data_IF_967667407766
#
_entry.id   IF_967667407766
#
_cell.length_a   1.000
_cell.length_b   1.000
_cell.length_c   1.000
_cell.angle_alpha   90.00
_cell.angle_beta   90.00
_cell.angle_gamma   90.00
#
_symmetry.space_group_name_H-M   'P 1'
#
loop_
_entity.id
_entity.type
_entity.pdbx_description
1 polymer ?
#
# COMPACT_ATOMS: atom_id res chain seq x y z
N UNK A 1 27.33 31.87 -34.80
CA UNK A 1 26.85 30.35 -35.64
C UNK A 1 26.10 30.10 -34.48
N UNK A 2 24.75 29.70 -34.61
CA UNK A 2 23.77 28.52 -33.30
C UNK A 2 24.41 27.47 -33.87
N UNK A 3 24.76 26.88 -32.56
CA UNK A 3 25.13 25.67 -32.46
C UNK A 3 23.77 25.30 -31.27
N UNK A 4 22.98 24.38 -32.15
CA UNK A 4 21.77 23.91 -31.48
C UNK A 4 21.69 22.48 -30.32
N UNK A 5 21.34 23.24 -29.68
CA UNK A 5 21.55 22.38 -27.94
C UNK A 5 21.00 21.08 -28.08
N UNK A 6 21.69 19.94 -28.46
CA UNK A 6 20.82 18.85 -28.35
C UNK A 6 20.00 18.77 -26.88
N UNK A 7 19.20 19.39 -26.79
CA UNK A 7 18.17 18.96 -26.18
C UNK A 7 17.59 17.37 -26.01
N UNK A 8 18.26 16.54 -24.94
CA UNK A 8 17.86 14.69 -24.96
C UNK A 8 16.36 14.97 -24.59
N UNK A 9 16.21 14.43 -26.08
CA UNK A 9 14.73 14.08 -26.69
C UNK A 9 14.38 13.13 -25.01
N UNK A 10 13.10 13.18 -24.54
CA UNK A 10 12.89 11.74 -23.50
C UNK A 10 12.58 10.66 -24.47
N UNK A 11 13.73 9.72 -24.24
CA UNK A 11 13.29 8.46 -24.59
C UNK A 11 11.90 7.80 -24.31
N UNK A 12 10.47 8.56 -25.24
CA UNK A 12 9.07 7.63 -25.02
C UNK A 12 9.49 6.49 -25.04
N UNK A 13 9.19 5.50 -24.12
CA UNK A 13 9.03 3.73 -24.81
C UNK A 13 7.64 4.27 -25.73
N UNK A 14 7.23 3.27 -26.49
CA UNK A 14 6.44 3.49 -27.76
C UNK A 14 5.69 3.12 -26.83
N UNK A 15 4.18 3.72 -26.68
CA UNK A 15 2.92 3.82 -26.24
C UNK A 15 2.05 2.04 -27.25
N UNK A 16 2.37 1.04 -26.83
CA UNK A 16 1.90 -0.02 -27.90
C UNK A 16 0.10 -0.23 -28.06
N UNK A 17 -0.09 -0.44 -28.86
CA UNK A 17 -1.50 -0.36 -28.91
C UNK A 17 -2.06 -1.63 -28.80
N UNK A 18 -3.13 -2.48 -27.94
CA UNK A 18 -3.17 -3.75 -28.04
C UNK A 18 -4.05 -4.32 -28.81
N UNK A 19 -3.57 -5.53 -29.51
CA UNK A 19 -4.47 -6.34 -30.67
C UNK A 19 -5.34 -7.40 -30.12
N UNK A 20 -6.51 -7.41 -30.84
CA UNK A 20 -7.68 -8.31 -30.43
C UNK A 20 -6.95 -9.83 -31.02
N UNK A 21 -7.03 -10.90 -30.70
CA UNK A 21 -6.37 -12.07 -31.01
C UNK A 21 -7.50 -12.87 -31.70
N UNK A 22 -8.93 -12.52 -30.29
CA UNK A 22 -9.94 -13.40 -30.24
C UNK A 22 -11.55 -12.46 -30.02
N UNK A 23 -12.37 -13.11 -30.25
CA UNK A 23 -13.85 -12.82 -30.05
C UNK A 23 -13.95 -13.49 -28.32
N UNK A 24 -13.44 -14.31 -28.09
CA UNK A 24 -13.80 -14.25 -26.48
C UNK A 24 -14.07 -13.79 -25.79
N UNK A 25 -15.62 -14.01 -25.01
CA UNK A 25 -15.30 -12.65 -23.79
C UNK A 25 -14.12 -12.31 -23.20
N UNK A 26 -13.82 -13.56 -22.63
CA UNK A 26 -12.35 -13.17 -21.16
C UNK A 26 -11.13 -12.38 -22.25
N UNK A 27 -10.66 -12.49 -23.51
CA UNK A 27 -9.96 -11.87 -24.06
C UNK A 27 -10.47 -10.66 -24.63
N UNK A 28 -11.82 -9.94 -24.97
CA UNK A 28 -12.68 -9.08 -25.04
C UNK A 28 -12.50 -8.22 -23.76
N UNK A 29 -12.55 -9.09 -22.82
CA UNK A 29 -12.47 -7.81 -21.55
C UNK A 29 -11.02 -7.53 -21.11
N UNK A 30 -9.77 -8.58 -21.68
CA UNK A 30 -9.19 -8.35 -21.16
C UNK A 30 -7.97 -7.29 -22.07
N UNK A 31 -9.05 -7.15 -23.66
CA UNK A 31 -8.41 -6.12 -24.56
C UNK A 31 -9.06 -4.59 -23.82
N UNK A 32 -10.45 -4.52 -23.47
CA UNK A 32 -11.02 -3.53 -22.93
C UNK A 32 -9.92 -2.78 -21.56
N UNK A 33 -9.40 -3.51 -20.87
CA UNK A 33 -8.84 -3.16 -19.68
C UNK A 33 -7.41 -2.69 -20.33
N UNK A 34 -6.94 -3.53 -21.64
CA UNK A 34 -5.52 -3.44 -22.06
C UNK A 34 -5.36 -1.77 -22.25
N UNK A 35 -6.82 -1.74 -23.71
CA UNK A 35 -6.91 -0.60 -24.44
C UNK A 35 -7.00 0.62 -23.35
N UNK A 36 -7.85 0.87 -22.11
CA UNK A 36 -7.95 1.85 -21.17
C UNK A 36 -6.54 2.61 -20.85
N UNK A 37 -5.84 0.81 -20.51
CA UNK A 37 -4.46 1.69 -19.92
C UNK A 37 -3.44 2.56 -21.08
N UNK A 38 -3.76 1.68 -22.42
CA UNK A 38 -3.09 2.49 -23.77
C UNK A 38 -3.18 3.50 -23.51
N UNK A 39 -4.20 4.08 -23.95
CA UNK A 39 -5.54 5.41 -24.21
C UNK A 39 -5.07 6.44 -23.05
N UNK A 40 -5.09 5.82 -21.69
CA UNK A 40 -4.51 6.89 -20.35
C UNK A 40 -2.79 7.26 -20.80
N UNK A 41 -2.10 5.98 -21.55
CA UNK A 41 -0.96 6.48 -21.50
C UNK A 41 -0.73 7.09 -22.64
N UNK A 42 -1.06 6.99 -23.52
CA UNK A 42 -1.34 7.95 -24.93
C UNK A 42 -1.60 9.41 -24.66
N UNK A 43 -2.61 9.72 -23.99
CA UNK A 43 -3.57 10.73 -23.47
C UNK A 43 -2.42 11.41 -22.68
N UNK A 44 -1.76 10.74 -21.53
CA UNK A 44 -0.41 11.74 -20.66
C UNK A 44 0.53 11.79 -22.36
N UNK A 45 0.67 11.17 -22.47
CA UNK A 45 2.11 11.22 -23.28
C UNK A 45 1.65 12.93 -24.64
N UNK A 46 0.03 12.19 -25.17
CA UNK A 46 -0.35 14.09 -25.80
C UNK A 46 -0.32 15.41 -25.03
N UNK A 47 -0.79 15.43 -23.64
CA UNK A 47 -0.11 16.81 -23.17
C UNK A 47 1.12 16.98 -22.62
N UNK A 48 2.13 15.95 -22.66
CA UNK A 48 3.69 16.56 -22.63
C UNK A 48 4.16 16.97 -23.60
N UNK A 49 4.25 16.01 -24.69
CA UNK A 49 4.40 16.68 -26.41
C UNK A 49 3.47 17.76 -27.14
N UNK A 50 2.56 17.68 -26.71
CA UNK A 50 1.48 18.59 -27.84
C UNK A 50 0.92 17.93 -28.87
N UNK A 51 0.99 16.47 -28.73
CA UNK A 51 0.22 15.84 -30.03
C UNK A 51 -1.31 15.95 -30.08
N UNK A 52 -2.16 15.86 -31.06
CA UNK A 52 -3.17 15.85 -30.93
C UNK A 52 -3.61 14.21 -30.55
N UNK A 53 -4.49 14.27 -29.60
CA UNK A 53 -5.01 12.75 -29.14
C UNK A 53 -5.24 11.64 -30.57
N UNK A 54 -6.43 12.33 -31.19
CA UNK A 54 -7.10 12.01 -32.26
C UNK A 54 -6.50 11.17 -33.53
N UNK A 55 -5.18 12.01 -33.78
CA UNK A 55 -4.30 11.70 -34.40
C UNK A 55 -3.53 10.92 -34.33
N UNK A 56 -3.32 10.40 -32.98
CA UNK A 56 -2.26 9.63 -32.56
C UNK A 56 -2.62 8.23 -32.02
N UNK A 57 -3.67 8.49 -32.04
CA UNK A 57 -4.62 7.04 -31.32
C UNK A 57 -5.59 5.66 -32.58
N UNK A 58 -4.66 4.96 -31.97
CA UNK A 58 -4.86 3.41 -33.07
C UNK A 58 -6.36 3.62 -32.87
N UNK A 59 -7.18 3.31 -34.11
CA UNK A 59 -8.39 2.49 -34.61
C UNK A 59 -9.09 1.45 -33.89
N UNK A 60 -10.10 1.10 -33.37
CA UNK A 60 -10.50 -0.18 -33.29
C UNK A 60 -9.80 -1.13 -34.22
N UNK A 61 -10.49 -0.85 -35.53
CA UNK A 61 -10.54 -1.86 -36.66
C UNK A 61 -8.99 -2.12 -36.76
N UNK A 62 -7.99 -1.01 -36.59
CA UNK A 62 -6.78 -1.82 -36.75
C UNK A 62 -6.25 -2.47 -35.73
N UNK A 63 -6.72 -2.33 -34.29
CA UNK A 63 -6.91 -3.21 -33.77
C UNK A 63 -6.99 -4.90 -33.97
N UNK A 64 -7.59 -5.25 -34.87
CA UNK A 64 -7.98 -6.88 -35.33
C UNK A 64 -7.19 -6.71 -36.33
N UNK A 65 -6.93 -8.42 -36.30
CA UNK A 65 -6.73 -9.26 -37.24
C UNK A 65 -6.95 -9.03 -38.95
N UNK A 66 -6.60 -8.91 -39.70
CA UNK A 66 -7.46 -8.81 -41.55
C UNK A 66 -8.21 -10.05 -41.30
N UNK A 67 -8.11 -11.04 -41.15
CA UNK A 67 -8.62 -12.43 -41.07
C UNK A 67 -9.94 -12.52 -39.99
N UNK A 68 -9.64 -12.04 -38.47
CA UNK A 68 -10.52 -12.09 -37.79
C UNK A 68 -11.47 -10.56 -38.05
N UNK A 69 -11.48 -9.73 -38.75
CA UNK A 69 -11.98 -8.54 -38.88
C UNK A 69 -13.04 -8.73 -39.58
N UNK A 70 -12.62 -9.37 -40.99
CA UNK A 70 -13.51 -9.77 -41.93
C UNK A 70 -14.61 -10.59 -41.42
N UNK A 71 -14.00 -11.54 -40.90
CA UNK A 71 -15.43 -13.16 -40.28
C UNK A 71 -16.31 -12.35 -39.11
N UNK A 72 -15.89 -10.94 -38.69
CA UNK A 72 -16.21 -10.24 -37.55
C UNK A 72 -17.65 -9.97 -37.94
N UNK A 73 -16.91 -8.47 -39.04
CA UNK A 73 -18.46 -7.72 -39.64
C UNK A 73 -19.09 -8.64 -40.48
N UNK A 74 -18.56 -9.96 -41.13
CA UNK A 74 -19.57 -10.70 -42.07
C UNK A 74 -20.60 -11.44 -40.98
N UNK A 75 -19.98 -11.83 -40.08
CA UNK A 75 -21.06 -13.16 -39.28
C UNK A 75 -21.70 -12.05 -37.85
N UNK A 76 -21.45 -11.34 -37.44
CA UNK A 76 -21.53 -10.60 -36.05
C UNK A 76 -22.28 -9.04 -36.31
N UNK A 77 -21.78 -8.50 -37.48
CA UNK A 77 -22.17 -6.84 -37.68
C UNK A 77 -23.25 -7.28 -39.09
N UNK A 78 -22.62 -8.56 -39.88
CA UNK A 78 -23.77 -8.59 -40.91
C UNK A 78 -23.43 -7.32 -42.31
N UNK A 79 -22.43 -6.38 -41.74
CA UNK A 79 -22.13 -5.35 -43.05
C UNK A 79 -20.73 -5.41 -43.20
N UNK A 80 -20.44 -4.98 -44.72
CA UNK A 80 -18.79 -5.07 -45.18
C UNK A 80 -17.82 -4.29 -44.20
N UNK A 81 -16.69 -5.39 -44.76
CA UNK A 81 -15.21 -4.22 -43.97
C UNK A 81 -15.38 -2.73 -44.01
N UNK A 82 -15.56 -2.99 -45.72
CA UNK A 82 -15.33 -0.98 -46.07
C UNK A 82 -16.24 0.28 -45.37
N UNK A 83 -17.84 -0.44 -45.09
CA UNK A 83 -18.75 -0.01 -44.17
C UNK A 83 -18.85 -0.01 -42.89
N UNK A 84 -17.39 -0.80 -42.25
CA UNK A 84 -17.52 -1.01 -40.67
C UNK A 84 -16.87 0.28 -39.90
N UNK A 85 -17.81 1.17 -39.45
CA UNK A 85 -16.94 2.46 -38.32
C UNK A 85 -16.97 1.73 -36.72
N UNK A 86 -15.94 2.25 -36.49
CA UNK A 86 -14.73 2.06 -35.32
C UNK A 86 -16.50 1.76 -34.22
N UNK A 87 -16.69 2.86 -34.01
CA UNK A 87 -18.60 3.16 -33.64
C UNK A 87 -19.02 1.37 -33.19
N UNK A 88 -19.29 1.10 -34.29
CA UNK A 88 -20.12 -0.20 -34.65
C UNK A 88 -19.32 -1.59 -33.80
N UNK A 89 -18.01 -1.49 -34.24
CA UNK A 89 -17.41 -2.55 -33.29
C UNK A 89 -17.07 -2.21 -32.36
N UNK A 90 -16.90 -0.76 -31.52
CA UNK A 90 -17.05 0.21 -30.37
C UNK A 90 -18.03 -1.22 -29.79
N UNK A 91 -19.69 -0.87 -30.03
CA UNK A 91 -20.88 -1.05 -29.27
C UNK A 91 -20.88 -2.15 -29.41
N UNK A 92 -20.50 -3.44 -30.40
CA UNK A 92 -20.64 -4.80 -30.47
C UNK A 92 -19.51 -5.25 -29.56
N UNK A 93 -18.40 -5.40 -29.39
CA UNK A 93 -17.64 -5.57 -28.18
C UNK A 93 -18.23 -5.20 -26.73
N UNK A 94 -18.78 -4.21 -26.90
CA UNK A 94 -19.52 -3.63 -25.13
C UNK A 94 -20.60 -4.74 -25.37
N UNK A 95 -21.48 -5.04 -26.32
CA UNK A 95 -22.55 -5.74 -25.99
C UNK A 95 -21.92 -7.62 -25.87
N UNK A 96 -21.14 -7.73 -26.40
CA UNK A 96 -20.07 -9.02 -25.99
C UNK A 96 -19.87 -9.04 -24.60
N UNK A 97 -19.37 -8.16 -24.40
CA UNK A 97 -18.71 -8.00 -23.18
C UNK A 97 -19.80 -7.72 -21.71
N UNK A 98 -20.43 -7.36 -22.21
CA UNK A 98 -21.57 -6.80 -21.15
C UNK A 98 -23.28 -8.52 -21.07
N UNK A 99 -22.52 -9.31 -22.24
CA UNK A 99 -23.77 -10.52 -22.14
C UNK A 99 -22.71 -11.33 -21.40
N UNK A 100 -24.06 -12.53 -20.89
CA UNK A 100 -23.98 -13.82 -20.03
C UNK A 100 -22.70 -14.57 -21.53
N UNK A 101 -22.03 -15.35 -21.16
CA UNK A 101 -21.18 -15.80 -21.97
C UNK A 101 -22.33 -17.34 -22.55
N UNK A 102 -22.76 -17.58 -23.54
CA UNK A 102 -23.31 -18.52 -24.39
C UNK A 102 -24.45 -18.04 -23.93
N UNK A 103 -25.27 -17.38 -23.73
CA UNK A 103 -25.95 -16.95 -23.15
C UNK A 103 -27.26 -17.99 -22.07
N UNK A 104 -26.03 -18.34 -21.86
CA UNK A 104 -26.21 -19.14 -20.44
C UNK A 104 -26.07 -18.53 -18.77
N UNK A 105 -26.86 -18.57 -18.20
CA UNK A 105 -27.17 -18.20 -16.68
C UNK A 105 -25.83 -19.08 -16.14
N UNK A 106 -24.40 -18.45 -15.50
CA UNK A 106 -24.08 -19.48 -14.78
C UNK A 106 -24.55 -19.40 -13.12
N UNK A 107 -24.52 -20.49 -12.14
CA UNK A 107 -24.96 -19.94 -11.21
C UNK A 107 -23.92 -19.07 -10.24
N UNK A 108 -24.83 -17.94 -10.48
CA UNK A 108 -24.22 -16.59 -9.88
C UNK A 108 -24.26 -16.67 -8.79
N UNK A 109 -25.21 -17.26 -7.76
CA UNK A 109 -25.56 -17.41 -6.53
C UNK A 109 -23.67 -18.42 -5.85
N UNK A 110 -23.32 -19.26 -6.68
CA UNK A 110 -22.48 -20.30 -6.17
C UNK A 110 -20.82 -19.35 -6.51
N UNK A 111 -21.00 -18.79 -7.95
CA UNK A 111 -20.03 -17.78 -8.56
C UNK A 111 -19.28 -17.02 -7.09
N UNK A 112 -20.64 -15.93 -6.43
CA UNK A 112 -19.85 -15.01 -6.01
C UNK A 112 -19.41 -15.48 -4.30
N UNK A 113 -20.19 -16.35 -3.96
CA UNK A 113 -19.99 -17.03 -2.84
C UNK A 113 -18.94 -17.62 -2.56
N UNK A 114 -17.92 -18.27 -3.72
CA UNK A 114 -16.52 -18.76 -4.01
C UNK A 114 -15.55 -17.79 -3.80
N UNK A 115 -15.97 -16.72 -5.21
CA UNK A 115 -14.98 -15.39 -5.60
C UNK A 115 -14.85 -14.42 -5.01
N UNK A 116 -16.19 -13.86 -4.07
CA UNK A 116 -16.18 -12.79 -3.40
C UNK A 116 -15.69 -12.77 -1.88
N UNK A 117 -14.50 -12.28 -1.71
CA UNK A 117 -13.84 -12.49 -0.69
C UNK A 117 -13.20 -11.09 0.09
N UNK A 118 -14.03 -10.46 1.42
CA UNK A 118 -13.55 -9.37 2.17
C UNK A 118 -11.79 -9.64 2.19
N UNK A 119 -10.67 -8.44 2.07
CA UNK A 119 -9.92 -8.63 2.49
C UNK A 119 -9.94 -8.28 3.89
N UNK A 120 -9.29 -9.32 4.78
CA UNK A 120 -9.10 -9.28 6.22
C UNK A 120 -7.76 -8.50 6.88
N UNK A 121 -6.57 -8.56 5.81
CA UNK A 121 -5.73 -7.88 6.16
C UNK A 121 -5.63 -6.60 6.08
N UNK A 122 -6.32 -5.93 5.37
CA UNK A 122 -6.38 -4.45 5.55
C UNK A 122 -7.03 -4.17 6.94
N UNK A 123 -6.34 -3.39 7.31
CA UNK A 123 -6.46 -2.71 8.61
C UNK A 123 -7.48 -1.14 8.27
N UNK A 124 -7.18 -0.36 7.17
CA UNK A 124 -8.43 0.79 6.92
C UNK A 124 -9.27 -0.04 6.36
N UNK A 125 -10.71 0.10 7.58
CA UNK A 125 -11.67 -0.21 7.12
C UNK A 125 -12.62 0.17 5.94
N UNK A 126 -12.43 1.27 5.72
CA UNK A 126 -13.07 1.49 4.10
C UNK A 126 -12.49 1.53 3.01
N UNK A 127 -11.16 1.12 3.26
CA UNK A 127 -10.51 0.78 1.94
C UNK A 127 -10.56 -0.79 2.05
N UNK A 128 -10.59 -1.76 3.10
CA UNK A 128 -10.96 -2.68 2.88
C UNK A 128 -12.32 -3.00 2.30
N UNK A 129 -13.65 -2.08 2.43
CA UNK A 129 -15.16 -2.30 1.91
C UNK A 129 -14.89 -1.53 0.70
N UNK A 130 -13.89 -0.24 0.25
CA UNK A 130 -13.59 -0.17 -1.38
C UNK A 130 -13.03 -1.45 -2.18
N UNK A 131 -11.96 -2.03 -1.62
CA UNK A 131 -11.80 -3.61 -2.14
C UNK A 131 -12.59 -5.13 -2.78
N UNK A 132 -13.56 -4.78 -1.78
CA UNK A 132 -14.68 -5.75 -1.76
C UNK A 132 -15.32 -5.75 -2.78
N UNK A 133 -15.97 -3.91 -2.80
CA UNK A 133 -16.96 -3.41 -3.92
C UNK A 133 -16.44 -3.21 -5.36
N UNK A 134 -14.70 -3.48 -5.50
CA UNK A 134 -13.87 -3.53 -6.36
C UNK A 134 -13.78 -5.05 -6.78
N UNK A 135 -13.86 -6.20 -6.07
CA UNK A 135 -13.93 -7.11 -6.30
C UNK A 135 -15.12 -7.98 -6.78
N UNK A 136 -16.11 -7.12 -6.36
CA UNK A 136 -17.36 -7.70 -6.83
C UNK A 136 -17.55 -6.87 -8.57
N UNK A 137 -17.16 -5.94 -8.57
CA UNK A 137 -17.17 -5.07 -9.95
C UNK A 137 -16.64 -6.08 -10.87
N UNK A 138 -15.12 -6.50 -10.81
CA UNK A 138 -14.38 -7.20 -11.04
C UNK A 138 -15.19 -8.56 -11.76
N UNK A 139 -15.73 -9.18 -10.59
CA UNK A 139 -17.07 -10.73 -11.10
C UNK A 139 -17.80 -10.49 -11.87
N UNK A 140 -18.48 -9.41 -11.54
CA UNK A 140 -19.48 -9.44 -12.52
C UNK A 140 -19.23 -8.54 -14.16
N UNK A 141 -17.73 -8.40 -14.15
CA UNK A 141 -17.19 -7.92 -15.67
C UNK A 141 -16.71 -8.95 -15.93
N UNK A 142 -16.01 -10.00 -15.78
CA UNK A 142 -15.16 -11.18 -16.11
C UNK A 142 -15.96 -12.45 -16.91
N UNK A 143 -17.78 -12.09 -15.73
CA UNK A 143 -18.29 -12.91 -16.43
C UNK A 143 -19.23 -12.58 -17.05
N UNK A 144 -19.33 -11.14 -17.74
CA UNK A 144 -20.69 -10.60 -18.64
C UNK A 144 -22.24 -10.47 -18.13
N UNK A 145 -21.85 -10.31 -16.87
CA UNK A 145 -23.09 -10.40 -15.93
C UNK A 145 -23.95 -8.70 -15.28
N UNK A 146 -23.46 -7.66 -16.24
CA UNK A 146 -23.18 -6.35 -15.82
C UNK A 146 -24.67 -5.96 -16.01
N UNK A 147 -25.65 -6.47 -17.34
CA UNK A 147 -27.06 -6.74 -17.63
C UNK A 147 -27.62 -6.70 -17.00
N UNK A 148 -27.28 -8.02 -16.25
CA UNK A 148 -28.55 -8.65 -14.62
C UNK A 148 -28.55 -7.69 -13.46
N UNK A 149 -27.55 -6.63 -13.40
CA UNK A 149 -27.58 -6.07 -12.46
C UNK A 149 -28.31 -4.21 -12.43
N UNK A 150 -28.60 -4.30 -14.17
CA UNK A 150 -29.11 -2.96 -13.87
C UNK A 150 -30.53 -2.43 -13.31
N UNK A 151 -31.54 -3.31 -13.69
CA UNK A 151 -32.50 -3.14 -13.45
C UNK A 151 -32.93 -3.69 -12.23
N UNK A 152 -33.74 -3.05 -11.27
CA UNK A 152 -34.40 -2.74 -9.62
C UNK A 152 -34.32 -4.02 -9.21
N UNK A 153 -34.96 -5.25 -9.85
CA UNK A 153 -34.46 -6.40 -8.97
C UNK A 153 -33.18 -6.94 -9.20
N UNK A 154 -32.37 -6.53 -10.02
CA UNK A 154 -31.04 -6.71 -10.05
C UNK A 154 -30.28 -6.31 -9.03
N UNK A 155 -30.61 -4.85 -9.35
CA UNK A 155 -29.59 -3.72 -7.92
C UNK A 155 -30.27 -4.24 -6.61
N UNK A 156 -31.22 -5.28 -6.56
CA UNK A 156 -31.67 -5.61 -4.98
C UNK A 156 -30.62 -7.00 -5.18
N UNK A 157 -30.89 -7.87 -5.92
CA UNK A 157 -30.27 -9.17 -5.99
C UNK A 157 -28.68 -8.92 -5.57
N UNK A 158 -28.10 -7.75 -6.11
CA UNK A 158 -26.74 -7.35 -5.89
C UNK A 158 -26.79 -6.84 -4.42
N UNK A 159 -27.13 -6.03 -4.30
CA UNK A 159 -27.30 -5.19 -2.25
C UNK A 159 -27.38 -6.58 -1.39
N UNK A 160 -27.62 -7.84 -1.73
CA UNK A 160 -27.95 -9.18 -1.23
C UNK A 160 -27.23 -9.92 -1.27
N UNK A 161 -26.58 -10.47 -2.44
CA UNK A 161 -25.03 -10.91 -2.85
C UNK A 161 -23.69 -10.49 -1.99
N UNK A 162 -23.77 -8.98 -2.07
CA UNK A 162 -22.78 -8.27 -1.28
C UNK A 162 -22.95 -8.61 0.03
N UNK A 163 -24.28 -8.40 0.97
CA UNK A 163 -24.66 -8.20 1.88
C UNK A 163 -24.00 -10.12 2.62
N UNK A 164 -24.51 -11.10 1.73
CA UNK A 164 -24.30 -12.16 2.32
C UNK A 164 -22.81 -12.69 1.83
N UNK A 165 -22.02 -12.20 1.80
CA UNK A 165 -20.32 -12.74 1.23
C UNK A 165 -19.72 -11.84 1.93
N UNK A 166 -20.21 -10.94 2.94
CA UNK A 166 -19.62 -10.04 4.15
C UNK A 166 -19.08 -11.06 5.07
N UNK A 167 -17.90 -10.32 5.34
CA UNK A 167 -16.86 -11.41 6.84
C UNK A 167 -16.10 -10.01 7.61
N UNK A 168 -16.39 -9.60 8.45
CA UNK A 168 -16.73 -11.07 9.75
C UNK A 168 -18.36 -11.28 9.57
N UNK A 169 -18.91 -13.14 9.89
CA UNK A 169 -19.97 -12.42 10.46
C UNK A 169 -21.15 -12.15 11.31
N UNK A 170 -19.68 -11.68 11.78
CA UNK A 170 -20.65 -10.67 12.55
C UNK A 170 -21.18 -9.29 12.63
N UNK A 171 -20.18 -8.91 11.27
CA UNK A 171 -21.13 -8.04 10.43
C UNK A 171 -21.71 -7.71 9.56
N UNK A 172 -21.47 -9.07 8.76
CA UNK A 172 -22.59 -9.54 8.20
C UNK A 172 -24.24 -9.68 8.82
N UNK A 173 -24.50 -10.19 10.12
CA UNK A 173 -25.34 -10.32 10.75
C UNK A 173 -26.43 -8.38 11.05
N UNK A 174 -25.10 -7.50 11.53
CA UNK A 174 -25.40 -6.50 11.80
C UNK A 174 -25.99 -5.58 10.94
N UNK A 175 -25.25 -5.69 9.05
CA UNK A 175 -25.92 -5.25 8.00
C UNK A 175 -27.17 -5.35 7.61
N UNK A 176 -27.21 -6.81 7.91
CA UNK A 176 -29.05 -7.43 7.50
C UNK A 176 -29.90 -7.35 8.57
N UNK A 177 -29.73 -6.68 9.72
CA UNK A 177 -29.96 -6.55 10.70
C UNK A 177 -30.94 -5.29 10.58
N UNK A 178 -29.70 -4.20 9.89
CA UNK A 178 -29.66 -2.69 9.91
C UNK A 178 -30.60 -2.57 8.46
N UNK A 179 -30.37 -3.42 7.27
CA UNK A 179 -30.98 -3.50 6.08
C UNK A 179 -32.70 -3.56 6.45
N UNK A 180 -32.50 -4.76 7.15
CA UNK A 180 -34.25 -4.73 7.52
C UNK A 180 -35.45 -4.59 8.08
N UNK A 181 -34.48 -3.44 9.66
CA UNK A 181 -35.01 -2.50 10.14
C UNK A 181 -35.13 -1.20 10.58
N UNK A 182 -33.84 -0.79 9.94
CA UNK A 182 -33.14 0.68 9.69
C UNK A 182 -33.30 1.59 8.91
N UNK A 183 -32.52 0.83 7.59
CA UNK A 183 -32.10 1.34 6.30
C UNK A 183 -32.94 0.25 5.26
N UNK A 184 -33.89 0.35 5.16
CA UNK A 184 -34.83 -0.26 3.93
C UNK A 184 -33.58 0.09 2.64
N UNK A 185 -33.71 1.32 2.32
CA UNK A 185 -33.02 1.89 1.48
C UNK A 185 -31.98 1.15 0.85
N UNK A 186 -31.29 0.20 1.83
CA UNK A 186 -29.51 -0.11 1.47
C UNK A 186 -30.23 -1.65 0.50
N UNK A 187 -31.39 -2.08 0.83
CA UNK A 187 -31.60 -3.16 -0.28
C UNK A 187 -31.66 -2.79 -1.62
N UNK A 188 -31.71 -1.59 -1.72
CA UNK A 188 -32.39 -1.26 -3.33
C UNK A 188 -30.84 -0.66 -3.48
N UNK A 189 -30.36 0.06 -2.83
CA UNK A 189 -29.05 1.15 -3.54
C UNK A 189 -27.93 0.34 -2.67
N UNK A 190 -27.07 0.22 -4.04
CA UNK A 190 -25.83 -0.04 -3.43
C UNK A 190 -25.05 0.80 -2.70
N UNK A 191 -25.04 2.00 -3.08
CA UNK A 191 -24.59 2.91 -2.95
C UNK A 191 -24.96 3.19 -1.30
N UNK A 192 -26.17 3.33 -0.62
CA UNK A 192 -26.47 3.28 0.54
C UNK A 192 -25.80 1.84 1.13
N UNK A 193 -25.82 0.71 0.50
CA UNK A 193 -25.17 0.08 1.55
C UNK A 193 -23.74 -0.08 1.77
N UNK A 194 -23.12 0.70 0.65
CA UNK A 194 -21.90 0.43 0.88
C UNK A 194 -21.54 1.44 2.46
N UNK A 195 -21.81 2.42 2.66
CA UNK A 195 -21.99 3.80 3.30
C UNK A 195 -22.33 3.04 4.82
N UNK A 196 -23.44 2.07 4.78
CA UNK A 196 -23.82 1.45 6.03
C UNK A 196 -22.84 0.06 6.25
N UNK A 197 -22.09 -0.83 5.64
CA UNK A 197 -21.13 -1.28 5.68
C UNK A 197 -20.50 -1.18 6.26
N UNK A 198 -19.43 0.36 5.88
CA UNK A 198 -18.19 1.09 6.72
C UNK A 198 -18.78 1.67 7.32
N UNK A 199 -19.90 2.01 8.35
CA UNK A 199 -20.19 2.50 9.40
C UNK A 199 -20.14 1.33 10.52
N UNK A 200 -21.34 -0.41 10.18
CA UNK A 200 -20.83 -0.80 11.23
C UNK A 200 -19.70 -1.25 11.14
N UNK A 201 -18.65 -1.78 10.03
CA UNK A 201 -17.54 -2.18 10.59
C UNK A 201 -16.69 -1.23 10.89
N UNK A 202 -16.58 -0.26 11.11
CA UNK A 202 -15.80 1.03 11.66
C UNK A 202 -16.26 1.08 13.44
N UNK A 203 -17.50 0.76 13.89
CA UNK A 203 -17.92 0.52 14.85
C UNK A 203 -17.65 -0.56 16.06
N UNK A 204 -17.37 -2.07 15.06
CA UNK A 204 -17.11 -2.98 14.89
C UNK A 204 -15.29 -3.09 15.69
N UNK A 205 -14.44 -2.38 14.76
CA UNK A 205 -13.38 -2.40 14.65
C UNK A 205 -12.94 -1.56 15.95
N UNK A 206 -13.69 -0.34 15.63
CA UNK A 206 -13.69 0.48 17.65
C UNK A 206 -13.96 -0.50 18.62
N UNK A 207 -14.93 -1.30 18.65
CA UNK A 207 -15.68 -2.13 19.50
C UNK A 207 -14.14 -2.96 19.83
N UNK A 208 -13.73 -3.65 18.87
CA UNK A 208 -12.46 -4.55 19.36
C UNK A 208 -11.52 -3.50 19.66
N UNK A 209 -11.20 -2.74 19.21
CA UNK A 209 -10.00 -2.49 19.64
C UNK A 209 -10.17 -1.78 21.46
N UNK A 210 -11.42 -1.30 21.72
CA UNK A 210 -11.93 -0.98 23.12
C UNK A 210 -11.65 -2.26 23.97
N UNK A 211 -11.66 -3.39 23.57
CA UNK A 211 -11.97 -4.90 24.31
C UNK A 211 -10.41 -4.93 24.60
N UNK A 212 -9.88 -5.13 23.42
CA UNK A 212 -8.54 -5.27 23.42
C UNK A 212 -7.44 -4.19 24.89
N UNK A 213 -7.56 -3.36 24.44
CA UNK A 213 -7.18 -2.29 25.46
C UNK A 213 -7.71 -2.29 26.69
N UNK A 214 -8.65 -2.84 27.14
CA UNK A 214 -9.16 -3.13 28.75
C UNK A 214 -8.44 -4.70 28.98
N UNK A 215 -8.44 -5.23 27.90
CA UNK A 215 -7.57 -6.74 28.69
C UNK A 215 -6.33 -6.58 28.40
N UNK A 216 -5.72 -5.65 28.42
CA UNK A 216 -4.17 -4.72 28.97
C UNK A 216 -3.97 -4.62 29.84
N UNK A 217 -5.10 -3.37 30.10
CA UNK A 217 -4.88 -2.56 31.50
C UNK A 217 -5.24 -3.78 32.74
N UNK A 218 -6.48 -4.63 32.63
CA UNK A 218 -6.80 -5.72 33.44
C UNK A 218 -5.36 -6.22 33.68
N UNK A 219 -4.45 -6.91 32.60
CA UNK A 219 -3.25 -8.05 32.69
C UNK A 219 -2.46 -7.07 33.37
N UNK A 220 -1.84 -5.67 33.64
CA UNK A 220 -1.05 -4.73 34.63
C UNK A 220 -1.86 -4.85 36.09
N UNK A 221 -2.67 -5.41 36.06
CA UNK A 221 -3.75 -4.54 37.39
C UNK A 221 -3.88 -5.46 38.52
N UNK A 222 -2.84 -6.69 38.57
CA UNK A 222 -2.87 -7.73 39.69
C UNK A 222 -1.53 -7.77 40.84
N UNK A 223 -1.38 -6.36 40.42
CA UNK A 223 -0.76 -6.76 41.90
C UNK A 223 -1.46 -6.09 43.06
N UNK A 224 -1.79 -7.21 43.77
CA UNK A 224 -2.71 -7.23 45.02
C UNK A 224 -1.90 -6.59 46.08
N UNK A 225 -2.45 -5.46 46.63
CA UNK A 225 -1.98 -5.08 48.23
C UNK A 225 -2.15 -6.23 48.83
N UNK A 226 -0.56 -6.74 49.90
CA UNK A 226 -0.43 -7.45 50.51
C UNK A 226 -0.63 -6.51 51.71
N UNK A 227 -1.88 -6.99 52.48
CA UNK A 227 -2.70 -6.69 53.71
C UNK A 227 -1.45 -7.09 54.77
N UNK A 228 -0.93 -6.19 55.68
CA UNK A 228 -0.17 -5.65 56.62
C UNK A 228 -0.98 -6.88 57.87
N UNK A 229 -0.32 -7.71 58.21
CA UNK A 229 -0.70 -8.31 59.74
C UNK A 229 0.71 -8.95 60.48
N UNK A 230 1.13 -8.61 61.35
CA UNK A 230 1.56 -8.81 62.76
C UNK A 230 2.81 -9.88 63.04
N UNK A 231 3.72 -9.47 63.31
CA UNK A 231 4.55 -9.72 64.54
C UNK A 231 4.87 -11.18 64.35
N UNK A 232 6.56 -11.29 64.46
CA UNK A 232 7.14 -11.60 66.00
C UNK A 232 8.49 -11.59 65.74
N UNK A 233 9.28 -10.34 67.19
CA UNK A 233 10.95 -10.62 67.07
C UNK A 233 11.40 -11.95 67.49
N UNK A 234 12.75 -12.36 66.90
CA UNK A 234 13.80 -12.88 68.22
C UNK A 234 14.91 -12.00 67.30
N UNK A 235 15.56 -12.00 68.40
CA UNK A 235 17.18 -11.52 68.43
C UNK A 235 18.09 -12.96 68.07
N UNK A 236 19.44 -12.86 67.75
CA UNK A 236 20.30 -12.40 68.59
C UNK A 236 21.84 -13.28 67.42
N UNK A 237 22.92 -12.15 67.55
CA UNK A 237 23.97 -11.63 67.17
C UNK A 237 24.93 -13.48 66.98
N UNK A 238 26.12 -13.15 66.41
CA UNK A 238 27.28 -13.95 66.38
C UNK A 238 28.10 -13.35 65.16
N UNK A 239 28.94 -12.73 64.76
CA UNK A 239 30.33 -12.04 65.27
C UNK A 239 31.67 -13.31 64.38
N UNK A 240 32.29 -12.75 63.75
CA UNK A 240 33.71 -13.21 63.50
C UNK A 240 33.80 -12.57 62.04
N UNK A 241 34.68 -11.46 61.87
CA UNK A 241 36.30 -11.15 61.92
C UNK A 241 37.55 -11.84 61.01
N UNK A 242 38.03 -10.95 60.86
CA UNK A 242 39.71 -11.06 59.93
C UNK A 242 39.79 -11.66 58.69
N UNK A 243 40.00 -10.81 57.61
CA UNK A 243 41.06 -9.68 57.85
C UNK A 243 42.57 -10.85 56.93
N UNK A 244 42.93 -10.46 55.77
CA UNK A 244 44.23 -10.68 55.06
C UNK A 244 44.38 -10.07 53.83
N UNK A 245 44.80 -8.57 53.20
CA UNK A 245 45.34 -8.40 51.77
C UNK A 245 46.65 -8.77 52.13
N UNK A 246 47.83 -8.69 50.80
CA UNK A 246 47.65 -8.23 49.65
C UNK A 246 48.43 -8.73 48.47
N UNK A 247 48.91 -7.94 47.35
CA UNK A 247 49.88 -8.04 46.35
C UNK A 247 49.69 -8.15 45.25
N UNK A 248 49.50 -7.20 43.82
CA UNK A 248 50.30 -6.41 43.51
C UNK A 248 50.98 -6.90 42.19
N UNK A 249 50.87 -6.90 41.21
CA UNK A 249 51.91 -6.39 40.09
C UNK A 249 51.78 -6.36 38.64
N UNK A 250 50.99 -5.24 37.84
CA UNK A 250 51.90 -4.37 37.71
C UNK A 250 52.82 -4.22 36.56
N UNK A 251 52.21 -3.93 34.97
CA UNK A 251 53.40 -3.34 33.72
C UNK A 251 52.17 -2.40 33.24
N UNK A 252 52.52 -1.27 31.82
CA UNK A 252 52.62 0.02 31.99
C UNK A 252 53.14 0.46 31.26
N UNK A 253 52.55 2.06 31.20
CA UNK A 253 53.01 3.18 30.45
C UNK A 253 52.33 3.09 28.60
N UNK A 254 52.69 4.00 28.10
CA UNK A 254 52.05 5.18 28.20
C UNK A 254 51.26 6.08 26.94
N UNK A 255 50.92 7.33 27.64
CA UNK A 255 50.74 8.59 26.14
C UNK A 255 49.68 8.49 25.42
N UNK A 256 49.11 9.73 24.83
CA UNK A 256 48.17 11.11 25.60
C UNK A 256 47.40 11.36 24.67
N UNK A 257 46.19 11.95 24.78
CA UNK A 257 45.82 13.47 24.02
C UNK A 257 44.38 13.52 24.86
N UNK A 258 44.53 14.80 25.16
CA UNK A 258 43.33 15.46 25.84
C UNK A 258 42.22 15.49 25.09
N UNK A 259 41.29 15.18 25.84
CA UNK A 259 39.69 16.18 24.95
C UNK A 259 38.58 15.84 25.99
N UNK A 260 38.32 17.31 26.82
CA UNK A 260 37.30 18.06 26.62
C UNK A 260 36.19 17.13 27.52
N UNK A 261 36.10 17.40 28.99
CA UNK A 261 34.90 16.97 29.51
C UNK A 261 33.63 15.97 29.06
N UNK A 262 33.03 14.89 29.22
CA UNK A 262 32.05 14.12 28.84
C UNK A 262 30.88 14.48 30.35
N UNK A 263 29.97 15.28 29.81
CA UNK A 263 28.76 15.24 30.51
C UNK A 263 27.92 14.23 29.75
N UNK A 264 27.70 13.19 30.92
CA UNK A 264 26.81 12.23 30.02
C UNK A 264 25.62 12.15 29.33
N UNK A 265 25.90 11.86 27.88
CA UNK A 265 24.11 11.65 27.44
C UNK A 265 23.49 11.07 28.09
N UNK A 266 22.07 11.66 28.68
CA UNK A 266 21.31 11.48 28.87
C UNK A 266 20.62 9.80 28.45
N UNK A 267 19.96 8.53 28.90
CA UNK A 267 19.72 7.61 27.90
C UNK A 267 18.66 8.13 26.84
N UNK A 268 18.85 7.59 25.76
CA UNK A 268 17.58 7.86 24.69
C UNK A 268 15.99 7.26 25.15
N UNK A 269 15.97 7.01 26.08
CA UNK A 269 14.46 6.40 26.68
C UNK A 269 14.62 5.23 27.88
N UNK A 270 13.57 4.96 28.40
CA UNK A 270 13.79 3.97 29.59
C UNK A 270 13.78 2.68 29.59
N UNK A 271 14.42 2.14 30.66
CA UNK A 271 15.39 1.12 30.57
C UNK A 271 14.63 -0.43 30.56
N UNK A 272 14.53 -1.03 29.40
CA UNK A 272 13.66 -1.94 28.57
C UNK A 272 13.32 -3.24 30.00
N UNK A 273 13.77 -3.33 31.01
CA UNK A 273 14.02 -3.89 31.69
C UNK A 273 12.81 -3.52 33.05
N UNK A 274 12.76 -2.57 33.32
CA UNK A 274 12.00 -2.02 34.36
C UNK A 274 11.37 -0.39 34.60
N UNK A 275 12.07 0.18 33.44
CA UNK A 275 10.89 1.41 32.73
C UNK A 275 11.37 2.28 33.32
N UNK A 276 12.34 2.64 34.06
CA UNK A 276 13.10 3.86 34.87
C UNK A 276 14.47 4.27 33.82
N UNK A 277 14.40 5.37 34.17
CA UNK A 277 15.50 6.58 33.00
C UNK A 277 16.49 6.29 33.60
N UNK A 278 17.62 5.55 32.98
CA UNK A 278 18.68 5.07 33.18
C UNK A 278 19.27 3.72 32.31
N UNK A 279 20.87 3.71 32.23
CA UNK A 279 20.96 3.24 30.99
C UNK A 279 20.62 1.75 31.36
N UNK A 280 21.17 0.68 30.21
CA UNK A 280 20.71 -0.79 30.78
C UNK A 280 21.77 -1.41 31.32
N UNK A 281 22.97 -0.54 31.33
CA UNK A 281 24.34 -1.26 31.92
C UNK A 281 24.34 -0.97 33.44
N UNK A 282 23.97 -0.02 33.72
CA UNK A 282 23.12 0.48 35.51
C UNK A 282 21.85 0.42 36.16
N UNK A 283 21.41 -0.73 35.19
CA UNK A 283 20.06 -1.15 35.93
C UNK A 283 20.38 -2.29 37.08
N UNK A 284 19.80 -1.64 38.17
CA UNK A 284 19.79 -2.21 39.45
C UNK A 284 18.83 -3.26 39.17
N UNK A 285 18.11 -3.89 38.63
CA UNK A 285 17.17 -4.95 38.46
C UNK A 285 17.45 -6.08 37.63
N UNK A 286 18.36 -5.59 36.34
CA UNK A 286 18.74 -6.69 35.99
C UNK A 286 20.01 -7.52 36.14
N UNK A 287 20.32 -8.63 35.92
CA UNK A 287 20.90 -9.42 36.11
C UNK A 287 22.03 -9.05 34.53
N UNK A 288 23.52 -9.40 35.12
CA UNK A 288 24.42 -9.32 33.75
C UNK A 288 24.04 -10.08 32.75
N UNK A 289 23.60 -11.41 33.11
CA UNK A 289 23.26 -12.54 32.16
C UNK A 289 21.93 -11.80 31.06
N UNK A 290 20.60 -11.34 31.87
CA UNK A 290 19.86 -10.60 30.91
C UNK A 290 20.47 -9.35 30.47
N UNK A 291 21.41 -8.19 31.04
CA UNK A 291 22.03 -6.80 30.33
C UNK A 291 22.24 -7.67 29.43
N UNK A 292 23.34 -9.08 28.96
CA UNK A 292 23.77 -9.43 27.57
C UNK A 292 22.79 -9.38 26.64
N UNK A 293 21.61 -10.37 26.82
CA UNK A 293 20.45 -10.99 26.22
C UNK A 293 19.80 -9.69 25.70
N UNK A 294 19.69 -9.12 26.56
CA UNK A 294 18.79 -7.40 25.68
C UNK A 294 19.88 -7.16 25.13
N UNK A 295 20.83 -6.72 25.04
CA UNK A 295 21.77 -6.00 24.08
C UNK A 295 22.07 -6.78 22.86
N UNK A 296 21.95 -8.06 23.19
CA UNK A 296 21.69 -8.95 21.93
C UNK A 296 20.63 -8.75 21.22
N UNK A 297 19.60 -8.72 21.79
CA UNK A 297 18.23 -8.42 20.71
C UNK A 297 17.62 -7.16 20.21
N UNK A 298 18.59 -6.12 20.96
CA UNK A 298 18.65 -4.30 20.44
C UNK A 298 19.42 -4.84 19.22
N UNK A 299 20.77 -5.21 19.23
CA UNK A 299 21.61 -5.66 18.48
C UNK A 299 20.92 -6.12 16.82
N UNK A 300 20.29 -7.22 17.34
CA UNK A 300 19.98 -8.13 15.88
C UNK A 300 18.37 -7.54 15.66
N UNK A 301 17.96 -6.66 16.27
CA UNK A 301 16.65 -5.91 15.57
C UNK A 301 17.16 -4.43 14.89
N UNK A 302 18.31 -4.26 15.24
CA UNK A 302 19.23 -2.88 14.36
C UNK A 302 19.27 -3.40 13.22
N UNK A 303 20.50 -4.56 13.18
CA UNK A 303 20.42 -5.20 11.89
C UNK A 303 19.03 -5.93 11.04
N UNK A 304 18.24 -6.16 12.01
CA UNK A 304 17.17 -6.50 10.72
C UNK A 304 16.52 -5.20 10.19
N UNK A 305 16.57 -4.13 11.22
CA UNK A 305 15.95 -2.64 10.37
C UNK A 305 16.71 -2.08 9.61
N UNK A 306 17.92 -1.90 9.80
CA UNK A 306 18.88 -1.96 9.07
C UNK A 306 18.86 -2.70 7.72
N UNK A 307 18.71 -3.97 7.64
CA UNK A 307 18.38 -4.54 6.08
C UNK A 307 17.06 -4.55 5.78
N UNK A 308 16.10 -3.93 6.16
CA UNK A 308 14.74 -3.47 5.81
C UNK A 308 14.50 -2.05 5.16
N UNK A 309 15.87 -1.14 5.83
CA UNK A 309 16.22 -0.24 4.98
C UNK A 309 16.57 -0.04 3.61
N UNK A 310 17.87 -1.24 4.07
CA UNK A 310 18.64 -1.35 2.56
C UNK A 310 17.50 -2.35 1.53
N UNK A 311 16.52 -2.84 1.75
CA UNK A 311 15.84 -3.23 0.66
C UNK A 311 14.36 -2.19 0.30
N UNK A 312 14.70 -1.05 1.12
CA UNK A 312 13.87 0.22 0.80
C UNK A 312 14.57 1.26 0.06
N UNK A 313 16.28 0.76 0.22
CA UNK A 313 16.73 1.71 -1.29
C UNK A 313 17.10 0.66 -1.90
N UNK A 314 16.73 -0.42 -2.61
CA UNK A 314 16.98 -1.07 -3.33
C UNK A 314 15.41 -1.39 -4.09
N UNK A 315 14.56 -0.88 -3.86
CA UNK A 315 12.95 -0.23 -3.98
C UNK A 315 12.59 1.15 -4.91
N UNK A 316 13.75 1.54 -4.61
CA UNK A 316 14.11 3.35 -5.07
C UNK A 316 14.36 2.49 -6.20
N UNK A 317 13.98 3.26 -7.38
CA UNK A 317 14.14 3.28 -8.89
C UNK A 317 15.68 3.44 -8.59
N UNK A 318 16.99 3.00 -9.55
CA UNK A 318 18.26 2.91 -9.94
C UNK A 318 18.47 4.28 -10.23
N UNK A 319 19.20 4.94 -9.16
CA UNK A 319 19.39 6.42 -9.44
C UNK A 319 20.19 6.37 -11.18
N UNK A 320 19.55 6.66 -12.44
CA UNK A 320 19.83 6.01 -13.91
C UNK A 320 20.09 7.12 -14.70
N UNK A 321 19.04 7.76 -13.50
CA UNK A 321 18.35 9.17 -14.47
C UNK A 321 18.92 10.99 -14.01
N UNK A 322 20.13 11.01 -14.45
CA UNK A 322 20.63 11.79 -14.12
C UNK A 322 20.25 13.57 -14.95
N UNK A 323 20.29 15.05 -14.32
CA UNK A 323 19.86 16.32 -14.70
C UNK A 323 20.85 16.76 -15.45
N UNK A 324 20.95 17.85 -16.05
CA UNK A 324 22.20 18.77 -15.94
C UNK A 324 21.57 20.06 -15.41
N UNK A 325 21.76 20.34 -14.32
CA UNK A 325 21.80 21.91 -14.18
C UNK A 325 22.27 23.04 -14.23
N UNK A 326 22.22 23.79 -15.20
CA UNK A 326 22.57 25.01 -16.15
C UNK A 326 23.78 24.69 -17.34
N UNK A 327 23.92 23.24 -17.67
CA UNK A 327 25.07 23.09 -18.49
C UNK A 327 25.73 22.19 -17.66
N UNK A 328 26.13 22.80 -16.39
CA UNK A 328 27.42 22.39 -15.41
C UNK A 328 27.50 21.39 -14.52
N UNK A 329 26.47 21.09 -13.95
CA UNK A 329 26.17 20.19 -12.61
C UNK A 329 25.23 19.09 -13.71
N UNK A 330 25.79 18.05 -13.24
CA UNK A 330 24.65 16.42 -13.61
C UNK A 330 24.46 16.06 -12.07
N UNK A 331 22.91 15.81 -11.81
CA UNK A 331 22.67 15.39 -10.21
C UNK A 331 21.43 14.26 -10.61
N UNK A 332 22.09 13.13 -9.85
CA UNK A 332 21.03 12.39 -9.95
C UNK A 332 19.15 12.79 -9.75
N UNK A 333 18.01 12.27 -10.49
CA UNK A 333 17.12 13.28 -10.12
C UNK A 333 15.69 11.75 -10.34
N UNK A 334 15.00 12.00 -9.58
CA UNK A 334 14.02 10.84 -9.44
C UNK A 334 12.55 12.06 -9.99
N UNK A 335 12.61 11.13 -11.55
CA UNK A 335 10.83 11.68 -12.38
C UNK A 335 9.27 11.23 -11.64
N UNK A 336 8.83 12.09 -11.17
CA UNK A 336 7.41 12.61 -10.45
C UNK A 336 7.19 12.47 -9.49
N UNK A 337 7.52 13.75 -8.26
CA UNK A 337 6.92 13.72 -7.04
C UNK A 337 5.19 14.03 -6.93
N UNK A 338 4.39 14.39 -8.11
CA UNK A 338 3.61 15.96 -7.74
C UNK A 338 3.77 16.93 -7.39
N UNK A 339 4.68 17.37 -6.93
CA UNK A 339 5.64 18.61 -6.58
C UNK A 339 5.50 19.57 -7.71
N UNK A 340 5.65 20.86 -7.80
CA UNK A 340 5.65 22.10 -8.80
C UNK A 340 7.26 22.78 -8.06
N UNK A 341 8.08 22.05 -7.46
CA UNK A 341 9.47 22.13 -6.87
C UNK A 341 9.70 21.33 -6.96
N UNK A 342 11.26 21.89 -7.51
CA UNK A 342 12.51 20.92 -7.44
C UNK A 342 12.86 21.03 -5.94
N UNK A 343 13.81 19.94 -5.45
CA UNK A 343 14.28 21.01 -4.14
C UNK A 343 15.97 19.92 -4.14
N UNK A 344 16.93 20.57 -4.08
CA UNK A 344 17.97 20.42 -4.01
C UNK A 344 18.76 20.39 -2.98
N UNK A 345 19.72 19.44 -2.43
CA UNK A 345 20.70 19.96 -0.98
C UNK A 345 21.09 20.44 -1.31
N UNK A 346 21.90 21.02 0.11
CA UNK A 346 22.65 22.32 0.01
C UNK A 346 23.97 21.98 -0.32
N UNK A 347 24.57 20.33 -0.24
CA UNK A 347 25.91 20.56 -0.66
C UNK A 347 25.94 20.39 -2.28
N UNK A 348 24.99 20.09 -2.98
CA UNK A 348 24.52 19.72 -4.17
C UNK A 348 24.52 21.53 -4.95
N UNK A 349 23.99 22.31 -3.69
CA UNK A 349 23.48 23.75 -4.30
C UNK A 349 25.24 24.25 -3.67
N UNK A 350 25.94 24.41 -3.18
CA UNK A 350 27.24 24.54 -2.62
C UNK A 350 27.88 24.06 -3.77
N UNK A 351 27.89 23.31 -4.52
CA UNK A 351 28.92 22.30 -6.08
C UNK A 351 28.46 23.54 -7.38
N UNK A 352 26.95 23.79 -7.34
CA UNK A 352 26.59 24.64 -8.51
C UNK A 352 27.03 26.37 -8.42
N UNK A 353 26.86 26.70 -7.16
CA UNK A 353 27.63 27.70 -6.98
C UNK A 353 28.73 28.10 -7.24
N UNK A 354 29.68 26.97 -6.77
CA UNK A 354 30.85 26.91 -7.86
C UNK A 354 31.42 26.96 -8.90
N UNK A 355 30.66 26.80 -9.49
CA UNK A 355 30.33 26.30 -11.36
C UNK A 355 29.75 27.19 -11.85
N UNK A 356 28.74 27.53 -11.57
CA UNK A 356 27.85 28.62 -11.82
C UNK A 356 27.42 29.78 -10.64
N UNK A 357 28.67 31.07 -10.26
CA UNK A 357 28.50 31.97 -9.85
C UNK A 357 27.08 32.97 -9.64
N UNK A 358 26.34 32.80 -10.79
CA UNK A 358 25.19 33.85 -11.26
C UNK A 358 24.16 33.09 -10.80
N UNK A 359 23.85 31.90 -10.61
CA UNK A 359 22.86 31.47 -9.99
C UNK A 359 22.29 31.83 -7.95
N UNK A 360 20.86 32.29 -8.19
CA UNK A 360 20.74 33.21 -7.36
C UNK A 360 19.29 31.88 -6.09
N UNK A 361 19.59 31.94 -5.17
CA UNK A 361 18.37 31.10 -3.96
C UNK A 361 16.82 32.06 -4.22
N UNK A 362 16.11 31.78 -4.39
CA UNK A 362 14.66 32.56 -4.01
C UNK A 362 13.88 31.16 -2.92
#
# INVERSE_FOLDING_TARGET
>A
GDDPQTGTVPVFLPVLPPKIKSVSHEALVKWKKDRREYETKLRNRCRVTGEDYDAVVELIKDSFGADLLEVFCEFKLNVDVVDVTDGMLTAEIEHIVASVKNKALPDIKGLFKKDLKMNLSESDVTARVMDYFKCFKAIVEDNGLSECFVLERGKREKCKMLTSALKPPLLKTEVKQCVRYTHPDAEKDPKVLFQLIVEKATELERQYIRLKGQKREASSGEEKPKATHGSKSKNKKEQAQAATKPNQKASARSDSKTKTSNTPRPPPGPCPKCDEMHWLRECPVATEAEKTDLLKRFRSGRKSKKAKTKRLSELLPTNARTVLLNGVLELPYCPDSGSDHTVIGRSHWEQLLALDPEVQVE
#
